data_IF_035762350630
#
_entry.id   IF_035762350630
#
_cell.length_a   1.000
_cell.length_b   1.000
_cell.length_c   1.000
_cell.angle_alpha   90.00
_cell.angle_beta   90.00
_cell.angle_gamma   90.00
#
_symmetry.space_group_name_H-M   'P 1'
#
loop_
_entity.id
_entity.type
_entity.pdbx_description
1 polymer ?
#
# COMPACT_ATOMS: atom_id res chain seq x y z
N UNK A 1 -14.40 6.44 -16.87
CA UNK A 1 -15.01 5.44 -16.52
C UNK A 1 -15.76 5.33 -15.11
N UNK A 2 -16.96 5.17 -14.52
CA UNK A 2 -17.06 5.00 -13.27
C UNK A 2 -18.07 3.91 -13.21
N UNK A 3 -17.73 2.69 -12.40
CA UNK A 3 -18.45 1.40 -12.17
C UNK A 3 -19.40 1.87 -10.81
N UNK A 4 -20.40 1.98 -10.82
CA UNK A 4 -21.51 2.42 -9.36
C UNK A 4 -21.67 0.47 -8.89
N UNK A 5 -20.98 0.38 -8.13
CA UNK A 5 -21.27 -0.74 -7.60
C UNK A 5 -22.60 -1.14 -6.17
N UNK A 6 -22.70 0.56 -5.57
CA UNK A 6 -24.01 -0.14 -4.91
C UNK A 6 -25.51 0.04 -5.49
N UNK A 7 -25.45 0.47 -6.81
CA UNK A 7 -26.91 0.08 -7.94
C UNK A 7 -26.54 -1.67 -8.72
N UNK A 8 -25.80 -1.89 -8.32
CA UNK A 8 -25.16 -3.02 -9.40
C UNK A 8 -26.18 -4.47 -8.77
N UNK A 9 -26.44 -4.87 -9.26
CA UNK A 9 -27.95 -6.15 -8.71
C UNK A 9 -27.47 -7.78 -8.39
N UNK A 10 -26.19 -8.23 -8.96
CA UNK A 10 -25.40 -8.83 -8.50
C UNK A 10 -24.49 -8.75 -7.64
N UNK A 11 -24.34 -8.15 -7.08
CA UNK A 11 -23.23 -7.40 -5.72
C UNK A 11 -23.23 -8.30 -4.73
N UNK A 12 -24.54 -8.63 -4.44
CA UNK A 12 -24.10 -10.30 -2.94
C UNK A 12 -24.66 -11.50 -3.74
N UNK A 13 -24.03 -11.57 -5.52
CA UNK A 13 -23.83 -13.18 -5.89
C UNK A 13 -22.90 -13.52 -6.60
N UNK A 14 -22.07 -12.28 -7.30
CA UNK A 14 -20.88 -13.09 -7.69
C UNK A 14 -19.87 -11.80 -7.66
N UNK A 15 -19.92 -10.44 -6.74
CA UNK A 15 -19.01 -9.76 -6.37
C UNK A 15 -17.30 -10.24 -6.70
N UNK A 16 -17.52 -11.22 -5.12
CA UNK A 16 -16.09 -12.00 -5.69
C UNK A 16 -15.07 -12.22 -6.68
N UNK A 17 -16.17 -12.66 -7.58
CA UNK A 17 -16.13 -12.95 -9.26
C UNK A 17 -15.90 -12.27 -9.86
N UNK A 18 -16.32 -10.60 -9.71
CA UNK A 18 -16.37 -9.57 -10.57
C UNK A 18 -15.31 -8.66 -10.45
N UNK A 19 -14.44 -8.63 -11.67
CA UNK A 19 -13.43 -7.46 -12.03
C UNK A 19 -12.94 -6.59 -10.97
N UNK A 20 -13.93 -6.18 -10.03
CA UNK A 20 -13.84 -5.11 -9.07
C UNK A 20 -13.08 -5.22 -8.08
N UNK A 21 -13.51 -6.35 -7.44
CA UNK A 21 -13.04 -6.95 -6.01
C UNK A 21 -11.26 -7.84 -6.34
N UNK A 22 -11.05 -8.07 -7.98
CA UNK A 22 -10.06 -8.32 -8.50
C UNK A 22 -8.87 -7.05 -8.78
N UNK A 23 -9.40 -5.84 -9.25
CA UNK A 23 -8.87 -4.53 -8.93
C UNK A 23 -8.61 -3.69 -7.72
N UNK A 24 -9.75 -4.19 -6.46
CA UNK A 24 -9.45 -3.16 -5.76
C UNK A 24 -8.69 -4.42 -4.06
N UNK A 25 -8.72 -5.97 -4.54
CA UNK A 25 -7.61 -6.47 -4.42
C UNK A 25 -6.34 -6.07 -3.54
N UNK A 26 -6.18 -5.94 -2.30
CA UNK A 26 -4.84 -5.51 -1.91
C UNK A 26 -4.02 -6.67 -2.81
N UNK A 27 -2.76 -6.29 -3.92
CA UNK A 27 -1.75 -6.78 -4.36
C UNK A 27 -1.23 -6.32 -3.08
N UNK A 28 -0.46 -7.35 -2.77
CA UNK A 28 0.81 -7.66 -1.68
C UNK A 28 1.27 -6.64 -1.73
N UNK A 29 1.06 -5.30 -0.96
CA UNK A 29 1.32 -4.27 -0.49
C UNK A 29 2.93 -3.61 -0.86
N UNK A 30 3.62 -4.40 -0.80
CA UNK A 30 4.85 -4.33 -0.96
C UNK A 30 5.10 -3.58 -2.08
N UNK A 31 6.31 -2.67 -2.41
CA UNK A 31 6.92 -2.10 -3.32
C UNK A 31 8.18 -1.23 -3.20
N UNK A 32 8.80 -1.38 -4.18
CA UNK A 32 10.46 -0.77 -4.09
C UNK A 32 10.37 0.35 -3.22
N UNK A 33 11.28 1.25 -2.10
CA UNK A 33 11.30 2.15 -1.99
C UNK A 33 11.46 3.20 -2.84
N UNK A 34 10.61 4.75 -2.44
CA UNK A 34 10.57 5.86 -3.95
C UNK A 34 12.04 6.53 -3.40
N UNK A 35 11.62 7.65 -4.19
CA UNK A 35 13.21 8.53 -4.03
C UNK A 35 13.39 9.12 -2.34
N UNK A 36 11.82 9.64 -2.00
CA UNK A 36 11.43 10.63 -0.77
C UNK A 36 11.93 9.50 0.44
N UNK A 37 11.15 8.27 0.30
CA UNK A 37 11.33 7.14 1.63
C UNK A 37 13.03 6.49 1.67
N UNK A 38 13.69 6.23 0.30
CA UNK A 38 14.88 6.13 0.37
C UNK A 38 16.13 7.35 0.84
N UNK A 39 15.85 8.71 1.02
CA UNK A 39 15.97 9.82 1.45
C UNK A 39 15.45 10.02 3.08
N UNK A 40 14.95 9.76 3.62
CA UNK A 40 14.28 9.14 4.97
C UNK A 40 15.34 7.97 5.26
N UNK A 41 15.13 7.03 4.70
CA UNK A 41 16.40 5.67 5.19
C UNK A 41 17.68 6.12 5.79
N UNK A 42 18.09 6.84 4.05
CA UNK A 42 19.33 7.32 4.12
C UNK A 42 19.60 8.23 5.22
N UNK A 43 18.96 8.87 6.24
CA UNK A 43 19.34 10.00 7.49
C UNK A 43 19.65 8.88 8.09
N UNK A 44 18.33 7.66 8.51
CA UNK A 44 18.56 6.92 9.71
C UNK A 44 20.09 6.23 9.94
N UNK A 45 20.55 5.50 9.05
CA UNK A 45 21.59 5.18 7.95
C UNK A 45 22.93 5.79 8.97
N UNK A 46 22.91 7.21 8.27
CA UNK A 46 23.51 8.16 8.66
C UNK A 46 23.75 8.15 10.06
N UNK A 47 22.87 8.69 10.79
CA UNK A 47 22.42 8.59 12.38
C UNK A 47 22.68 7.04 13.05
N UNK A 48 23.41 6.27 12.37
CA UNK A 48 23.39 4.66 12.79
C UNK A 48 22.41 4.32 13.52
N UNK A 49 20.91 4.38 13.24
CA UNK A 49 19.90 4.00 13.27
C UNK A 49 19.79 2.55 12.64
N UNK A 50 20.00 2.51 11.61
CA UNK A 50 19.84 1.51 10.69
C UNK A 50 21.43 0.85 10.13
N UNK A 51 21.64 0.30 10.23
CA UNK A 51 22.69 -0.54 9.15
C UNK A 51 22.34 -0.43 7.34
N UNK A 52 23.09 -0.15 6.54
CA UNK A 52 23.14 -0.69 4.96
C UNK A 52 22.92 -1.78 4.89
N UNK A 53 23.53 -3.17 5.89
CA UNK A 53 22.66 -4.15 5.28
C UNK A 53 21.29 -4.45 5.24
N UNK A 54 20.86 -3.56 6.49
CA UNK A 54 18.97 -3.27 7.02
C UNK A 54 18.34 -2.82 5.95
N UNK A 55 19.02 -1.26 5.56
CA UNK A 55 18.76 -0.64 4.60
C UNK A 55 18.14 -1.04 3.31
N UNK A 56 19.51 -1.83 2.54
CA UNK A 56 19.28 -2.55 1.23
C UNK A 56 17.90 -3.44 1.11
N UNK A 57 17.75 -4.03 2.26
CA UNK A 57 16.21 -4.80 2.29
C UNK A 57 15.25 -4.69 2.53
N UNK A 58 14.64 -2.90 2.82
CA UNK A 58 13.50 -2.50 2.71
C UNK A 58 12.57 -2.15 1.77
N UNK A 59 11.33 -2.61 2.14
CA UNK A 59 10.26 -2.58 0.80
C UNK A 59 9.67 -1.52 1.49
N UNK A 60 8.49 -0.48 0.76
CA UNK A 60 7.53 0.31 1.31
C UNK A 60 6.48 -0.58 1.04
N UNK A 61 5.46 -0.83 2.40
CA UNK A 61 3.74 -1.35 2.27
C UNK A 61 3.08 -0.16 2.49
N UNK A 62 2.33 -0.37 1.26
CA UNK A 62 0.88 0.55 1.19
C UNK A 62 0.00 -0.15 1.89
N UNK A 63 -0.56 0.63 3.20
CA UNK A 63 -1.24 0.73 4.08
C UNK A 63 -2.81 1.13 3.22
N UNK A 64 -3.85 0.64 4.00
CA UNK A 64 -5.14 1.23 3.14
C UNK A 64 -5.53 2.74 3.80
N UNK A 65 -6.04 3.67 2.96
CA UNK A 65 -5.72 4.55 3.37
C UNK A 65 -6.70 5.10 4.20
N UNK A 66 -7.41 4.57 4.84
CA UNK A 66 -8.17 4.30 6.63
C UNK A 66 -6.71 4.53 7.21
N UNK A 67 -6.03 3.40 6.99
CA UNK A 67 -5.27 2.95 8.36
C UNK A 67 -4.73 4.40 8.60
N UNK A 68 -3.95 4.99 7.66
CA UNK A 68 -2.87 6.13 7.42
C UNK A 68 -3.21 7.32 8.00
N UNK A 69 -4.62 7.85 7.99
CA UNK A 69 -5.01 9.05 8.29
C UNK A 69 -5.45 8.72 10.11
N UNK A 70 -5.23 7.54 10.74
CA UNK A 70 -5.42 7.24 11.79
C UNK A 70 -3.44 7.59 12.47
N UNK A 71 -2.46 6.88 11.55
CA UNK A 71 -1.42 6.89 12.22
C UNK A 71 -0.77 8.51 11.87
N UNK A 72 -0.68 9.70 11.18
CA UNK A 72 -0.78 10.80 11.12
C UNK A 72 -1.65 12.02 11.84
N UNK A 73 -2.53 11.29 12.74
CA UNK A 73 -3.40 12.07 13.84
C UNK A 73 -2.83 12.45 14.65
#
# INVERSE_FOLDING_TARGET
MIIDCQTCPVRDLHCDECIVPAMLAPLDGTMSLDRAERAAVSRFVSAGLVSAQQAGGLEARREPWSTHVEAVG
#
